data_IF_369944121034
#
_entry.id   IF_369944121034
#
_cell.length_a   1.000
_cell.length_b   1.000
_cell.length_c   1.000
_cell.angle_alpha   90.00
_cell.angle_beta   90.00
_cell.angle_gamma   90.00
#
_symmetry.space_group_name_H-M   'P 1'
#
loop_
_entity.id
_entity.type
_entity.pdbx_description
1 polymer ?
#
# COMPACT_ATOMS: atom_id res chain seq x y z
N UNK A 1 12.24 22.73 -31.97
CA UNK A 1 11.18 21.74 -31.97
C UNK A 1 11.96 20.17 -32.66
N UNK A 2 12.53 19.08 -31.81
CA UNK A 2 12.99 18.10 -32.15
C UNK A 2 11.80 17.32 -32.72
N UNK A 3 12.09 16.66 -33.74
CA UNK A 3 11.15 15.83 -34.38
C UNK A 3 10.91 14.45 -33.21
N UNK A 4 9.37 14.14 -33.10
CA UNK A 4 8.56 13.12 -32.09
C UNK A 4 9.67 11.75 -32.87
N UNK A 5 10.15 11.18 -31.72
CA UNK A 5 11.10 9.58 -32.14
C UNK A 5 9.94 9.12 -32.95
N UNK A 6 10.54 8.52 -34.38
CA UNK A 6 9.47 7.84 -34.69
C UNK A 6 9.06 6.32 -34.21
N UNK A 7 8.28 6.43 -33.67
CA UNK A 7 7.28 4.93 -33.02
C UNK A 7 6.77 4.54 -34.36
N UNK A 8 8.14 3.46 -34.86
CA UNK A 8 7.46 2.09 -35.56
C UNK A 8 7.07 1.14 -34.53
N UNK A 9 5.35 1.08 -34.38
CA UNK A 9 5.17 0.24 -33.65
C UNK A 9 5.22 -1.01 -34.52
N UNK A 10 6.19 -1.67 -33.38
CA UNK A 10 6.45 -3.35 -33.76
C UNK A 10 5.16 -4.32 -33.68
N UNK A 11 5.02 -3.89 -35.07
CA UNK A 11 3.86 -5.12 -35.26
C UNK A 11 3.79 -6.60 -35.04
N UNK A 12 5.24 -6.77 -35.19
CA UNK A 12 5.36 -8.15 -34.77
C UNK A 12 4.91 -8.75 -33.45
N UNK A 13 5.30 -7.68 -32.25
CA UNK A 13 5.07 -8.10 -31.15
C UNK A 13 3.57 -8.36 -30.89
N UNK A 14 2.63 -7.16 -31.48
CA UNK A 14 1.27 -7.43 -31.47
C UNK A 14 0.69 -8.93 -31.99
N UNK A 15 1.44 -9.19 -33.05
CA UNK A 15 0.71 -10.37 -34.02
C UNK A 15 1.42 -11.23 -32.96
N UNK A 16 2.32 -11.95 -32.86
CA UNK A 16 2.59 -13.32 -31.78
C UNK A 16 1.98 -12.85 -30.70
N UNK A 17 1.34 -11.68 -30.22
CA UNK A 17 0.31 -11.77 -28.72
C UNK A 17 -0.42 -12.71 -29.39
N UNK A 18 -1.48 -12.39 -30.62
CA UNK A 18 -2.63 -12.56 -31.21
C UNK A 18 -2.48 -14.10 -31.15
N UNK A 19 -1.36 -14.60 -32.00
CA UNK A 19 -0.58 -15.76 -32.09
C UNK A 19 -1.20 -16.81 -30.67
N UNK A 20 -0.92 -15.97 -29.68
CA UNK A 20 -1.05 -16.92 -28.41
C UNK A 20 -1.81 -16.72 -27.87
N UNK A 21 -2.76 -16.19 -28.53
CA UNK A 21 -4.31 -16.41 -27.97
C UNK A 21 -4.60 -14.65 -27.47
N UNK A 22 -4.02 -13.76 -27.33
CA UNK A 22 -4.21 -12.74 -26.61
C UNK A 22 -5.21 -12.24 -27.74
N UNK A 23 -6.65 -11.41 -27.18
CA UNK A 23 -7.88 -10.98 -27.64
C UNK A 23 -7.15 -9.38 -27.66
N UNK A 24 -7.28 -9.02 -29.77
CA UNK A 24 -6.70 -7.51 -29.73
C UNK A 24 -8.03 -7.33 -30.37
N UNK A 25 -9.18 -6.35 -30.44
CA UNK A 25 -9.34 -5.93 -31.23
C UNK A 25 -9.42 -4.87 -32.16
N UNK A 26 -8.66 -3.95 -32.12
CA UNK A 26 -7.41 -3.52 -32.74
C UNK A 26 -6.39 -3.43 -33.07
N UNK A 27 -5.83 -4.05 -33.54
CA UNK A 27 -4.14 -4.47 -33.26
C UNK A 27 -2.93 -2.90 -33.52
N UNK A 28 -3.97 -2.01 -34.89
CA UNK A 28 -3.37 -0.91 -35.16
C UNK A 28 -3.51 0.09 -33.59
N UNK A 29 -4.14 -0.13 -32.58
CA UNK A 29 -4.40 0.93 -31.46
C UNK A 29 -3.93 0.26 -30.25
N UNK A 30 -2.77 -0.80 -30.81
CA UNK A 30 -2.24 -1.16 -29.07
C UNK A 30 -0.58 -0.61 -29.46
N UNK A 31 -0.24 -0.41 -28.22
CA UNK A 31 1.30 -0.41 -28.40
C UNK A 31 2.02 -1.15 -27.74
N UNK A 32 2.88 -1.88 -27.91
CA UNK A 32 4.07 -2.74 -26.91
C UNK A 32 5.35 -2.30 -26.78
N UNK A 33 6.21 -2.31 -25.90
CA UNK A 33 7.31 -1.74 -25.99
C UNK A 33 8.10 -2.30 -26.58
N UNK A 34 9.43 -2.09 -26.98
CA UNK A 34 10.61 -3.06 -27.33
C UNK A 34 11.09 -4.11 -25.96
N UNK A 35 10.99 -3.60 -24.98
CA UNK A 35 11.49 -4.15 -23.88
C UNK A 35 10.42 -5.12 -23.08
N UNK A 36 9.25 -5.36 -23.34
CA UNK A 36 8.19 -6.14 -22.96
C UNK A 36 8.28 -7.75 -23.30
N UNK A 37 8.56 -8.12 -22.55
CA UNK A 37 8.74 -9.98 -22.72
C UNK A 37 7.18 -10.32 -23.52
N UNK A 38 6.85 -10.96 -24.61
CA UNK A 38 5.67 -11.62 -24.56
C UNK A 38 5.17 -12.83 -24.25
N UNK A 39 6.22 -13.50 -23.92
CA UNK A 39 6.68 -14.34 -23.07
C UNK A 39 5.36 -14.50 -21.56
N UNK A 40 5.24 -13.10 -20.98
CA UNK A 40 4.82 -12.96 -19.83
C UNK A 40 3.68 -12.63 -19.60
N UNK A 41 2.97 -12.48 -20.78
CA UNK A 41 2.01 -11.97 -21.44
C UNK A 41 1.15 -13.28 -21.41
N UNK A 42 0.10 -13.82 -20.68
CA UNK A 42 -0.61 -15.23 -20.93
C UNK A 42 -1.62 -14.98 -22.54
N UNK A 43 -1.48 -15.83 -23.04
CA UNK A 43 -2.91 -16.23 -24.19
C UNK A 43 -3.67 -16.66 -23.94
N UNK A 44 -3.93 -16.50 -22.41
CA UNK A 44 -5.69 -17.42 -21.89
C UNK A 44 -6.12 -16.48 -21.46
N UNK A 45 -7.37 -15.56 -22.36
CA UNK A 45 -8.62 -14.74 -21.53
C UNK A 45 -8.24 -13.29 -21.38
N UNK A 46 -6.76 -12.95 -21.77
CA UNK A 46 -6.34 -11.42 -22.20
C UNK A 46 -6.89 -11.13 -22.62
N UNK A 47 -7.64 -9.46 -22.45
CA UNK A 47 -8.24 -8.82 -23.81
C UNK A 47 -7.47 -6.94 -23.46
N UNK A 48 -7.23 -6.90 -24.67
CA UNK A 48 -6.62 -5.51 -24.63
C UNK A 48 -7.49 -4.54 -25.55
N UNK A 49 -8.11 -3.73 -24.96
CA UNK A 49 -8.70 -2.54 -25.97
C UNK A 49 -7.90 -1.32 -26.29
N UNK A 50 -8.94 -0.72 -27.20
CA UNK A 50 -7.98 0.42 -28.34
C UNK A 50 -7.24 1.30 -27.33
N UNK A 51 -6.12 1.59 -27.46
CA UNK A 51 -5.15 2.07 -26.93
C UNK A 51 -4.71 2.17 -25.76
N UNK A 52 -4.56 0.60 -25.35
CA UNK A 52 -3.69 0.15 -24.56
C UNK A 52 -2.05 0.40 -24.91
N UNK A 53 -1.68 0.84 -23.89
CA UNK A 53 0.00 0.96 -23.80
C UNK A 53 0.61 0.16 -23.12
N UNK A 54 1.40 -1.02 -23.14
CA UNK A 54 1.87 -1.95 -22.66
C UNK A 54 3.46 -1.60 -22.61
N UNK A 55 4.65 -0.96 -21.56
CA UNK A 55 5.93 -1.17 -21.44
C UNK A 55 6.58 -1.66 -20.12
N UNK A 56 7.80 -1.99 -20.01
CA UNK A 56 8.93 -1.83 -18.91
C UNK A 56 9.35 -3.29 -18.91
N UNK A 57 10.50 -4.16 -18.94
CA UNK A 57 10.78 -4.89 -18.56
C UNK A 57 10.22 -5.97 -17.97
N UNK A 58 9.71 -5.60 -17.28
CA UNK A 58 9.60 -6.02 -15.67
C UNK A 58 7.32 -6.73 -15.94
N UNK A 59 7.33 -5.95 -16.96
CA UNK A 59 5.71 -6.18 -16.85
C UNK A 59 5.14 -7.51 -17.69
N UNK A 60 4.03 -8.55 -16.67
CA UNK A 60 3.77 -9.51 -16.61
C UNK A 60 2.01 -9.32 -16.40
N UNK A 61 1.14 -10.14 -17.35
CA UNK A 61 0.07 -10.17 -17.42
C UNK A 61 -1.15 -11.39 -17.39
N UNK A 62 -1.18 -11.85 -16.43
CA UNK A 62 -1.92 -12.97 -16.00
C UNK A 62 -3.31 -13.31 -17.09
N UNK A 63 -3.93 -14.75 -16.86
CA UNK A 63 -5.34 -14.63 -17.85
C UNK A 63 -6.21 -13.70 -17.32
N UNK A 64 -7.31 -13.72 -17.95
CA UNK A 64 -8.34 -13.04 -17.99
C UNK A 64 -8.10 -11.94 -17.70
N UNK A 65 -7.27 -10.63 -17.97
CA UNK A 65 -6.87 -10.29 -17.40
C UNK A 65 -7.62 -8.62 -18.54
N UNK A 66 -7.81 -7.84 -18.60
CA UNK A 66 -8.63 -6.92 -19.21
C UNK A 66 -7.91 -5.28 -18.94
N UNK A 67 -7.63 -4.51 -20.65
CA UNK A 67 -6.97 -3.34 -20.50
C UNK A 67 -7.79 -2.76 -20.92
N UNK A 68 -7.90 -1.36 -20.64
CA UNK A 68 -8.51 -0.03 -21.35
C UNK A 68 -9.76 -0.45 -22.07
N UNK A 69 -10.76 -1.22 -20.94
CA UNK A 69 -12.02 -0.98 -21.38
C UNK A 69 -12.85 0.57 -21.91
N UNK A 70 -12.94 1.10 -21.01
CA UNK A 70 -13.39 2.18 -20.68
C UNK A 70 -13.50 3.61 -21.46
N UNK A 71 -11.24 3.32 -21.20
CA UNK A 71 -10.68 4.56 -21.70
C UNK A 71 -9.09 3.71 -21.94
N UNK A 72 -8.43 4.59 -22.72
CA UNK A 72 -6.64 4.46 -23.27
C UNK A 72 -6.18 4.08 -21.88
N UNK A 73 -5.63 2.98 -21.69
CA UNK A 73 -4.54 2.65 -20.38
C UNK A 73 -3.06 2.53 -21.02
N UNK A 74 -2.42 3.03 -19.96
CA UNK A 74 -1.01 2.97 -19.86
C UNK A 74 -0.49 1.86 -19.01
N UNK A 75 0.28 0.58 -18.96
CA UNK A 75 0.98 0.29 -17.97
C UNK A 75 2.55 0.12 -18.07
N UNK A 76 3.27 0.26 -17.38
CA UNK A 76 4.36 0.10 -17.12
C UNK A 76 4.85 -0.48 -15.50
N UNK A 77 5.92 -1.53 -16.33
CA UNK A 77 6.74 -2.21 -14.92
C UNK A 77 5.24 -2.68 -14.14
N UNK A 78 4.27 -3.00 -14.39
CA UNK A 78 3.04 -4.08 -13.76
C UNK A 78 3.48 -4.87 -13.75
N UNK A 79 3.33 -5.87 -12.44
CA UNK A 79 2.67 -7.26 -12.47
C UNK A 79 1.11 -7.51 -12.07
N UNK A 80 0.03 -7.98 -13.40
CA UNK A 80 -0.85 -7.71 -13.26
C UNK A 80 -1.48 -9.46 -13.05
N UNK A 81 -2.24 -9.64 -12.22
CA UNK A 81 -3.00 -10.66 -11.62
C UNK A 81 -4.20 -10.66 -12.63
N UNK A 82 -4.65 -12.82 -12.72
CA UNK A 82 -5.49 -13.21 -12.66
C UNK A 82 -6.66 -12.39 -12.84
N UNK A 83 -8.04 -12.06 -14.14
CA UNK A 83 -9.04 -11.45 -13.74
C UNK A 83 -9.05 -10.26 -13.71
N UNK A 84 -7.60 -9.52 -13.34
CA UNK A 84 -7.49 -8.06 -13.41
C UNK A 84 -8.27 -7.18 -14.26
N UNK A 85 -8.78 -6.10 -13.94
CA UNK A 85 -9.56 -5.19 -14.62
C UNK A 85 -9.09 -3.77 -14.40
N UNK A 86 -8.08 -3.00 -15.64
CA UNK A 86 -7.56 -1.82 -15.43
C UNK A 86 -7.99 -0.79 -16.75
N UNK A 87 -9.47 -0.66 -16.71
CA UNK A 87 -10.10 -0.08 -16.99
C UNK A 87 -9.59 1.22 -18.32
N UNK A 88 -9.03 2.05 -17.49
CA UNK A 88 -8.52 3.35 -18.38
C UNK A 88 -7.49 4.23 -17.27
N UNK A 89 -6.66 4.84 -17.68
CA UNK A 89 -5.30 5.68 -17.23
C UNK A 89 -4.13 5.20 -17.16
N UNK A 90 -3.22 5.52 -16.08
CA UNK A 90 -1.84 5.52 -15.95
C UNK A 90 -1.30 4.61 -14.76
N UNK A 91 -0.84 3.45 -15.09
CA UNK A 91 -0.22 2.14 -14.11
C UNK A 91 0.94 2.06 -14.40
N UNK A 92 1.77 2.41 -12.52
CA UNK A 92 3.45 2.37 -13.19
C UNK A 92 3.82 1.75 -11.98
N UNK A 93 4.86 0.58 -11.88
CA UNK A 93 5.48 -0.05 -10.99
C UNK A 93 5.17 -0.15 -9.87
N UNK A 94 3.87 -1.06 -10.02
CA UNK A 94 2.81 -1.93 -9.07
C UNK A 94 2.31 -2.89 -9.11
N UNK A 95 1.57 -3.67 -8.38
CA UNK A 95 1.26 -5.02 -8.34
C UNK A 95 -0.49 -5.55 -7.89
N UNK A 96 -0.89 -5.77 -9.02
CA UNK A 96 -2.44 -6.14 -8.94
C UNK A 96 -2.95 -7.76 -9.03
N UNK A 97 -3.41 -8.16 -7.43
CA UNK A 97 -3.62 -9.42 -7.48
C UNK A 97 -4.96 -9.72 -8.09
N UNK A 98 -5.75 -11.09 -8.09
CA UNK A 98 -6.47 -11.35 -8.59
C UNK A 98 -7.46 -11.00 -8.54
N UNK A 99 -8.68 -10.25 -9.65
CA UNK A 99 -9.97 -9.69 -9.49
C UNK A 99 -9.93 -8.11 -9.24
N UNK A 100 -8.77 -7.35 -9.01
CA UNK A 100 -8.41 -6.11 -8.93
C UNK A 100 -9.10 -5.06 -9.92
N UNK A 101 -10.18 -4.37 -9.69
CA UNK A 101 -10.73 -3.48 -10.69
C UNK A 101 -10.63 -2.17 -10.51
N UNK A 102 -9.84 -1.36 -11.25
CA UNK A 102 -9.83 0.03 -11.28
C UNK A 102 -10.63 1.01 -12.88
N UNK A 103 -11.53 1.42 -12.25
CA UNK A 103 -12.50 2.45 -13.00
C UNK A 103 -11.39 3.42 -14.17
N UNK A 104 -11.87 3.79 -15.09
CA UNK A 104 -11.36 4.76 -15.95
C UNK A 104 -10.72 6.60 -14.76
N UNK A 105 -9.50 6.69 -15.40
CA UNK A 105 -8.94 7.87 -15.33
C UNK A 105 -8.24 7.44 -13.77
N UNK A 106 -7.89 6.19 -13.63
CA UNK A 106 -6.85 5.86 -12.39
C UNK A 106 -5.65 6.50 -12.52
N UNK A 107 -4.85 6.81 -11.89
CA UNK A 107 -3.32 6.93 -11.41
C UNK A 107 -2.47 6.45 -10.49
N UNK A 108 -2.27 4.92 -10.78
CA UNK A 108 -1.83 4.20 -9.61
C UNK A 108 -0.34 4.55 -9.92
N UNK A 109 0.84 5.01 -8.78
CA UNK A 109 1.91 4.96 -9.55
C UNK A 109 2.98 4.41 -8.39
N UNK A 110 4.32 4.47 -8.43
CA UNK A 110 5.30 3.07 -8.23
C UNK A 110 5.25 2.66 -6.57
N UNK A 111 5.25 1.63 -6.24
CA UNK A 111 5.56 1.20 -5.14
C UNK A 111 3.53 1.07 -4.52
N UNK A 112 2.32 0.25 -5.34
CA UNK A 112 1.43 0.18 -4.82
C UNK A 112 1.46 -1.53 -4.92
N UNK A 113 0.41 -1.82 -3.88
CA UNK A 113 0.23 -3.84 -3.92
C UNK A 113 -1.28 -3.61 -3.87
N UNK A 114 -2.13 -4.03 -4.85
CA UNK A 114 -3.25 -4.12 -4.81
C UNK A 114 -3.83 -5.50 -4.34
N UNK A 115 -4.27 -6.16 -3.50
CA UNK A 115 -4.63 -7.35 -3.17
C UNK A 115 -5.83 -7.93 -3.51
N UNK A 116 -6.21 -8.94 -3.66
CA UNK A 116 -7.96 -10.11 -4.17
C UNK A 116 -8.75 -9.13 -3.79
N UNK A 117 -9.16 -8.69 -4.83
CA UNK A 117 -10.87 -8.17 -5.64
C UNK A 117 -10.43 -6.90 -4.56
N UNK A 118 -9.42 -5.79 -4.20
CA UNK A 118 -9.95 -4.20 -3.98
C UNK A 118 -10.06 -4.13 -5.61
N UNK A 119 -10.49 -2.47 -5.37
CA UNK A 119 -11.16 -1.89 -6.33
C UNK A 119 -11.07 -1.12 -6.58
N UNK A 120 -11.15 0.20 -7.19
CA UNK A 120 -11.38 2.04 -7.22
C UNK A 120 -12.37 2.32 -8.51
N UNK A 121 -13.22 3.04 -8.00
CA UNK A 121 -13.94 4.32 -8.96
C UNK A 121 -13.26 4.44 -10.47
N UNK A 122 -13.71 5.92 -10.75
CA UNK A 122 -13.00 6.28 -11.81
C UNK A 122 -12.48 7.65 -10.64
N UNK A 123 -11.23 7.95 -11.69
CA UNK A 123 -10.51 8.78 -11.32
C UNK A 123 -9.41 8.58 -9.61
N UNK A 124 -9.43 7.72 -9.43
CA UNK A 124 -9.01 7.21 -7.96
C UNK A 124 -6.89 7.27 -8.38
N UNK A 125 -6.60 8.05 -7.69
CA UNK A 125 -4.48 8.72 -7.85
C UNK A 125 -4.47 7.17 -6.24
N UNK A 126 -3.28 6.89 -6.61
CA UNK A 126 -2.36 6.29 -5.57
C UNK A 126 -0.88 6.21 -5.87
N UNK A 127 -0.20 6.08 -5.19
CA UNK A 127 1.32 6.40 -4.78
C UNK A 127 1.88 5.45 -3.40
N UNK A 128 2.54 4.30 -3.55
CA UNK A 128 3.36 3.76 -2.29
C UNK A 128 1.83 3.16 -1.20
N UNK A 129 0.86 2.59 -1.93
CA UNK A 129 -0.16 2.32 -0.98
C UNK A 129 -0.70 0.66 -0.87
N UNK A 130 -0.75 0.65 -0.22
CA UNK A 130 -0.98 -1.08 -0.18
C UNK A 130 -2.79 -1.26 0.61
N UNK A 131 -3.49 -2.10 -0.34
CA UNK A 131 -4.80 -2.68 -0.56
C UNK A 131 -4.43 -4.04 0.25
N UNK A 132 -5.56 -3.92 1.18
CA UNK A 132 -5.84 -5.62 1.33
C UNK A 132 -7.46 -6.05 0.95
N UNK A 133 -7.38 -7.52 1.16
CA UNK A 133 -8.51 -8.01 -0.39
C UNK A 133 -9.40 -7.29 0.12
N UNK A 134 -10.77 -6.92 -0.89
CA UNK A 134 -12.15 -6.08 -0.83
C UNK A 134 -11.49 -5.02 -0.78
N UNK A 135 -11.13 -4.27 0.03
CA UNK A 135 -10.54 -2.87 0.17
C UNK A 135 -11.12 -1.67 -0.99
N UNK A 136 -12.28 -1.05 -0.71
CA UNK A 136 -12.90 0.05 -1.67
C UNK A 136 -12.73 1.15 -1.79
N UNK A 137 -12.07 2.01 -3.00
CA UNK A 137 -12.14 2.83 -3.14
C UNK A 137 -13.25 3.27 -4.14
N UNK A 138 -13.88 4.80 -3.55
CA UNK A 138 -14.81 5.07 -4.34
C UNK A 138 -14.01 6.12 -5.23
N UNK A 139 -14.98 7.33 -5.57
CA UNK A 139 -14.19 7.66 -7.03
C UNK A 139 -13.63 8.95 -6.33
N UNK A 140 -12.97 9.85 -7.40
CA UNK A 140 -11.83 10.78 -7.42
C UNK A 140 -11.21 11.34 -6.16
N UNK A 141 -10.48 9.99 -5.70
CA UNK A 141 -9.76 9.90 -4.26
C UNK A 141 -8.35 10.43 -4.62
N UNK A 142 -7.37 10.42 -3.94
CA UNK A 142 -6.15 10.42 -3.79
C UNK A 142 -5.88 9.93 -2.42
N UNK A 143 -5.19 8.99 -2.94
CA UNK A 143 -4.85 7.82 -1.18
C UNK A 143 -3.89 7.53 -1.44
N UNK A 144 -2.50 8.29 -1.42
CA UNK A 144 -1.50 8.06 -1.68
C UNK A 144 -0.48 7.76 -0.07
N UNK A 145 0.47 6.70 0.01
CA UNK A 145 1.22 6.49 1.16
C UNK A 145 0.20 6.06 2.61
N UNK A 146 -0.33 5.25 2.04
CA UNK A 146 -0.93 4.40 3.42
C UNK A 146 -0.95 3.02 2.68
N UNK A 147 -1.72 2.17 3.68
CA UNK A 147 -2.09 0.93 4.13
C UNK A 147 -3.23 1.04 4.83
N UNK A 148 -4.13 0.32 3.95
CA UNK A 148 -5.84 0.05 4.47
C UNK A 148 -6.33 -1.56 4.52
N UNK A 149 -6.75 -1.50 5.07
CA UNK A 149 -7.09 -3.35 5.50
C UNK A 149 -8.26 -3.05 6.83
N UNK A 150 -9.14 -4.03 6.41
CA UNK A 150 -10.42 -4.83 7.59
C UNK A 150 -11.37 -5.01 5.98
N UNK A 151 -12.55 -5.36 6.96
CA UNK A 151 -13.96 -5.85 5.81
C UNK A 151 -13.25 -7.80 6.30
N UNK A 152 -14.46 -8.61 5.31
CA UNK A 152 -14.09 -10.12 5.18
C UNK A 152 -14.32 -10.88 3.68
N UNK A 153 -15.03 -9.48 3.09
CA UNK A 153 -15.89 -9.73 1.76
C UNK A 153 -15.71 -8.64 0.99
N UNK A 154 -16.36 -8.96 -0.54
CA UNK A 154 -16.79 -7.84 -1.40
C UNK A 154 -17.91 -7.34 -0.45
N UNK A 155 -19.07 -7.81 0.11
CA UNK A 155 -20.15 -7.69 0.74
C UNK A 155 -20.11 -6.93 2.43
N UNK A 156 -18.64 -7.09 2.81
CA UNK A 156 -18.40 -6.50 4.06
C UNK A 156 -17.05 -6.30 4.11
N UNK A 157 -16.79 -4.81 3.25
CA UNK A 157 -15.70 -4.37 2.97
C UNK A 157 -15.35 -2.97 3.39
N UNK A 158 -14.05 -2.55 4.30
CA UNK A 158 -13.12 -1.29 3.96
C UNK A 158 -13.36 -0.78 3.16
N UNK A 159 -14.30 0.65 3.49
CA UNK A 159 -14.43 1.87 2.28
C UNK A 159 -14.29 3.10 2.33
N UNK A 160 -13.29 3.79 1.44
CA UNK A 160 -12.90 4.83 0.93
C UNK A 160 -13.86 5.79 -0.01
N UNK A 161 -14.65 6.67 0.71
CA UNK A 161 -15.86 7.11 0.15
C UNK A 161 -15.62 8.18 -0.67
N UNK A 162 -16.09 8.52 -1.70
CA UNK A 162 -15.65 9.48 -3.01
C UNK A 162 -14.84 11.16 -2.36
N UNK A 163 -14.36 11.65 -3.45
CA UNK A 163 -13.66 12.75 -3.18
C UNK A 163 -12.81 13.12 -1.65
N UNK A 164 -12.22 11.78 -1.70
CA UNK A 164 -11.27 11.49 -0.18
C UNK A 164 -9.84 11.81 -0.29
N UNK A 165 -9.26 12.68 0.78
CA UNK A 165 -8.04 12.98 0.69
C UNK A 165 -6.73 12.23 1.43
N UNK A 166 -6.41 11.57 1.01
CA UNK A 166 -4.71 11.52 2.50
C UNK A 166 -3.68 12.20 1.86
N UNK A 167 -3.62 13.43 3.04
CA UNK A 167 -2.90 14.39 3.24
C UNK A 167 -1.55 14.20 3.49
N UNK A 168 -0.63 13.40 2.71
CA UNK A 168 0.71 12.74 2.85
C UNK A 168 1.94 14.29 2.68
N UNK A 169 1.39 15.18 3.21
CA UNK A 169 2.62 16.23 2.43
C UNK A 169 2.67 17.43 3.15
N UNK A 170 3.48 17.80 4.41
CA UNK A 170 3.44 18.53 5.33
C UNK A 170 3.67 20.35 4.72
N UNK A 171 3.62 21.15 4.82
CA UNK A 171 4.16 22.57 5.03
C UNK A 171 5.03 22.57 5.51
N UNK A 172 5.95 21.94 5.88
CA UNK A 172 7.32 22.05 6.31
C UNK A 172 8.24 20.82 5.43
N UNK A 173 7.49 20.70 3.88
CA UNK A 173 7.69 20.06 2.73
C UNK A 173 8.51 18.53 3.20
N UNK A 174 7.67 18.09 3.79
CA UNK A 174 8.02 16.53 4.64
C UNK A 174 6.75 15.58 4.28
N UNK A 175 7.22 14.43 4.43
CA UNK A 175 6.43 13.34 4.18
C UNK A 175 6.51 12.08 4.46
N UNK A 176 6.95 12.41 5.86
CA UNK A 176 6.97 11.06 7.01
C UNK A 176 5.76 10.68 7.66
N UNK A 177 4.68 10.98 6.52
CA UNK A 177 3.64 10.71 7.20
C UNK A 177 2.64 9.43 6.36
N UNK A 178 3.09 8.50 6.17
CA UNK A 178 2.34 7.51 6.46
C UNK A 178 1.47 6.84 7.63
N UNK A 179 0.21 7.01 6.62
CA UNK A 179 -1.09 6.12 7.86
C UNK A 179 -1.86 4.76 7.59
N UNK A 180 -1.65 4.02 8.90
CA UNK A 180 -1.89 2.95 9.16
C UNK A 180 -3.56 3.08 8.71
N UNK A 181 -4.45 2.29 8.18
CA UNK A 181 -5.82 2.19 8.32
C UNK A 181 -6.38 0.54 8.46
N UNK A 182 -6.04 0.29 9.56
CA UNK A 182 -6.68 -1.06 10.42
C UNK A 182 -4.71 -1.31 10.79
N UNK A 183 -4.11 -2.90 10.71
CA UNK A 183 -3.00 -3.32 10.67
C UNK A 183 -2.51 -4.90 10.29
N UNK A 184 -1.58 -4.84 9.81
CA UNK A 184 -1.30 -6.24 9.30
C UNK A 184 -1.78 -7.60 10.16
N UNK A 185 -1.49 -7.36 11.52
CA UNK A 185 -1.59 -8.43 12.21
C UNK A 185 -2.76 -9.29 11.98
N UNK A 186 -3.85 -8.62 12.51
CA UNK A 186 -5.21 -8.63 12.09
C UNK A 186 -6.21 -8.73 10.84
N UNK A 187 -5.18 -7.96 9.96
CA UNK A 187 -6.08 -7.63 8.86
C UNK A 187 -5.51 -8.65 7.79
N UNK A 188 -4.38 -9.21 7.57
CA UNK A 188 -4.26 -10.41 7.15
C UNK A 188 -5.53 -11.56 7.47
N UNK A 189 -6.21 -11.45 8.16
CA UNK A 189 -7.03 -12.90 8.90
C UNK A 189 -7.93 -12.63 7.95
N UNK A 190 -8.51 -11.07 7.05
CA UNK A 190 -9.64 -11.51 6.81
C UNK A 190 -11.35 -11.11 7.25
N UNK A 191 -11.00 -11.43 8.41
CA UNK A 191 -12.16 -10.99 9.63
C UNK A 191 -12.66 -9.72 10.55
N UNK A 192 -11.74 -9.24 10.32
CA UNK A 192 -12.00 -7.87 10.32
C UNK A 192 -13.18 -6.73 10.83
N UNK A 193 -13.99 -5.91 11.49
CA UNK A 193 -14.81 -4.87 11.11
C UNK A 193 -14.33 -3.80 10.06
N UNK A 194 -15.41 -3.68 9.03
CA UNK A 194 -14.34 -2.99 8.27
C UNK A 194 -14.70 -1.27 8.72
N UNK A 195 -13.66 -0.60 8.60
CA UNK A 195 -13.01 1.11 8.24
C UNK A 195 -13.91 1.59 7.33
N UNK A 196 -14.96 2.53 7.57
CA UNK A 196 -15.37 3.29 7.02
C UNK A 196 -14.96 5.13 6.82
N UNK A 197 -14.30 5.61 5.22
CA UNK A 197 -13.89 6.84 5.10
C UNK A 197 -14.67 7.57 4.50
N UNK A 198 -15.46 8.45 5.17
CA UNK A 198 -16.71 8.90 4.30
C UNK A 198 -16.16 9.94 3.58
N UNK A 199 -17.33 9.94 2.58
CA UNK A 199 -16.50 10.73 1.12
C UNK A 199 -16.50 12.27 1.45
N UNK A 200 -16.00 12.64 0.83
CA UNK A 200 -15.22 14.56 0.80
C UNK A 200 -14.90 14.91 2.25
N UNK A 201 -14.09 13.77 2.82
CA UNK A 201 -13.36 13.64 4.06
C UNK A 201 -11.90 14.14 3.61
N UNK A 202 -10.89 13.65 4.49
CA UNK A 202 -9.51 13.73 4.37
C UNK A 202 -8.84 12.70 5.42
N UNK A 203 -7.64 12.57 5.83
CA UNK A 203 -6.84 12.10 6.60
C UNK A 203 -5.34 12.83 6.82
N UNK A 204 -5.25 13.62 7.38
CA UNK A 204 -4.32 14.33 7.58
C UNK A 204 -2.90 13.29 8.37
N UNK A 205 -2.40 12.66 7.81
CA UNK A 205 -1.12 11.77 7.55
C UNK A 205 0.07 12.46 8.76
N UNK A 206 1.04 11.55 9.88
CA UNK A 206 0.81 10.06 9.82
C UNK A 206 -0.58 9.98 10.66
N UNK A 207 -1.28 8.94 10.65
CA UNK A 207 -2.52 8.54 12.13
C UNK A 207 -2.64 6.78 11.61
N UNK A 208 -3.26 6.76 12.97
CA UNK A 208 -3.60 5.24 13.08
C UNK A 208 -5.13 5.06 13.31
N UNK A 209 -5.76 4.77 12.40
CA UNK A 209 -7.08 4.51 12.51
C UNK A 209 -7.54 2.81 12.56
N UNK A 210 -7.69 2.78 13.71
CA UNK A 210 -8.33 1.32 14.17
C UNK A 210 -9.80 0.20 13.90
N UNK A 211 -9.85 -0.92 13.34
CA UNK A 211 -10.90 -1.36 12.90
C UNK A 211 -12.04 -1.35 13.38
N UNK A 212 -13.36 -1.04 12.67
CA UNK A 212 -14.83 -0.81 12.63
C UNK A 212 -14.67 1.06 13.21
N UNK A 213 -14.06 1.51 12.41
CA UNK A 213 -14.05 2.97 13.12
C UNK A 213 -14.88 3.50 11.66
N UNK A 214 -15.66 4.66 11.65
CA UNK A 214 -16.33 5.45 10.89
C UNK A 214 -16.18 6.76 11.00
N UNK A 215 -15.53 7.37 10.20
CA UNK A 215 -14.96 8.79 9.90
C UNK A 215 -16.48 9.32 8.96
N UNK A 216 -16.97 10.47 9.27
CA UNK A 216 -18.45 10.92 9.06
C UNK A 216 -17.63 11.81 7.79
N UNK A 217 -18.73 11.54 6.37
CA UNK A 217 -18.43 12.38 5.16
C UNK A 217 -18.50 14.37 5.88
N UNK A 218 -17.01 14.99 4.83
CA UNK A 218 -16.95 16.04 5.06
C UNK A 218 -15.76 15.88 6.27
N UNK A 219 -15.61 14.91 7.28
CA UNK A 219 -14.49 14.99 7.86
C UNK A 219 -12.75 14.67 7.25
N UNK A 220 -12.64 16.58 7.75
CA UNK A 220 -10.86 16.59 7.81
C UNK A 220 -10.57 15.81 9.02
N UNK A 221 -9.75 14.62 8.96
CA UNK A 221 -8.99 14.03 10.58
C UNK A 221 -8.20 14.33 10.76
N UNK A 222 -7.46 14.48 12.25
CA UNK A 222 -5.92 14.43 11.87
C UNK A 222 -5.59 13.59 13.32
N UNK A 223 -6.33 12.80 14.39
CA UNK A 223 -5.73 12.17 15.18
C UNK A 223 -5.47 10.88 15.10
N UNK A 224 -4.90 9.95 16.07
CA UNK A 224 -5.40 8.47 16.23
C UNK A 224 -6.19 8.08 16.61
N UNK A 225 -6.76 6.96 16.04
CA UNK A 225 -8.11 6.10 16.79
C UNK A 225 -7.61 4.56 16.61
N UNK A 226 -6.14 4.14 17.31
CA UNK A 226 -5.38 2.82 17.22
C UNK A 226 -6.54 1.67 17.70
N UNK A 227 -7.41 1.93 18.65
CA UNK A 227 -8.44 1.32 19.36
C UNK A 227 -9.56 0.79 18.41
N UNK A 228 -10.22 2.02 17.60
CA UNK A 228 -10.87 1.59 16.83
C UNK A 228 -12.75 1.64 17.10
N UNK A 229 -13.53 0.93 16.37
CA UNK A 229 -14.96 1.05 16.77
C UNK A 229 -15.52 2.18 16.81
N UNK A 230 -15.48 3.27 16.62
CA UNK A 230 -15.53 4.63 16.81
C UNK A 230 -16.23 5.61 15.79
N UNK A 231 -17.61 6.09 15.98
CA UNK A 231 -17.61 7.15 15.07
C UNK A 231 -16.80 8.64 15.62
N UNK A 232 -16.30 9.18 14.19
CA UNK A 232 -15.54 10.38 14.53
C UNK A 232 -15.81 11.15 13.62
N UNK A 233 -16.06 12.51 14.23
CA UNK A 233 -16.37 13.43 13.71
C UNK A 233 -15.86 15.06 14.19
N UNK A 234 -15.57 15.50 12.78
CA UNK A 234 -14.48 16.50 13.81
C UNK A 234 -15.56 18.10 13.54
N UNK A 235 -15.91 19.06 14.18
CA UNK A 235 -16.41 19.98 14.53
C UNK A 235 -15.37 20.80 13.99
N UNK A 236 -16.17 21.93 13.69
CA UNK A 236 -15.75 24.15 13.11
C UNK A 236 -14.18 24.07 13.75
N UNK A 237 -13.31 24.20 13.06
CA UNK A 237 -12.09 24.85 13.47
C UNK A 237 -12.28 26.12 13.86
N UNK A 238 -11.75 26.81 14.98
CA UNK A 238 -12.06 28.09 15.51
C UNK A 238 -10.52 28.68 14.35
N UNK A 239 -11.09 29.56 13.81
CA UNK A 239 -9.98 30.31 12.97
C UNK A 239 -8.77 30.69 14.26
N UNK A 240 -7.71 30.34 13.67
CA UNK A 240 -6.38 30.77 14.44
C UNK A 240 -5.39 31.40 13.56
N UNK A 241 -4.61 32.24 13.49
CA UNK A 241 -3.63 33.06 12.92
C UNK A 241 -2.46 32.71 13.45
N UNK A 242 -1.16 32.00 13.33
CA UNK A 242 0.34 32.57 13.76
C UNK A 242 0.85 32.72 12.82
N UNK A 243 2.08 33.02 13.33
CA UNK A 243 3.43 33.25 12.12
C UNK A 243 3.56 31.80 11.37
N UNK A 244 3.68 31.75 10.54
CA UNK A 244 4.32 29.96 10.38
C UNK A 244 6.21 30.61 9.96
N UNK A 245 6.63 29.62 10.85
CA UNK A 245 7.92 29.17 10.57
C UNK A 245 8.92 28.61 10.06
N UNK A 246 9.39 28.30 8.82
CA UNK A 246 9.61 27.45 7.78
C UNK A 246 11.33 26.66 8.60
N UNK A 247 10.93 25.24 8.53
CA UNK A 247 11.95 24.43 9.43
C UNK A 247 12.04 24.83 10.73
N UNK A 248 10.73 24.95 11.67
CA UNK A 248 10.63 24.75 13.22
C UNK A 248 9.44 23.75 13.26
N UNK A 249 10.13 22.75 13.56
CA UNK A 249 8.61 21.49 14.54
C UNK A 249 8.02 21.97 15.82
N UNK A 250 7.13 21.25 15.69
CA UNK A 250 6.28 20.97 16.92
C UNK A 250 7.19 19.74 17.90
N UNK A 251 5.32 19.60 18.03
CA UNK A 251 5.74 18.02 18.46
C UNK A 251 5.72 17.54 17.81
N UNK A 252 6.86 16.18 17.77
CA UNK A 252 7.06 15.11 16.36
C UNK A 252 6.56 13.78 16.96
N UNK A 253 6.34 13.75 18.14
CA UNK A 253 6.60 12.47 18.86
C UNK A 253 5.39 11.67 17.92
N UNK A 254 4.03 11.70 17.76
CA UNK A 254 3.27 11.22 16.79
C UNK A 254 3.82 10.84 15.55
N UNK A 255 4.46 11.58 15.23
CA UNK A 255 4.92 11.62 13.69
C UNK A 255 6.01 10.42 13.84
N UNK A 256 6.73 10.41 14.70
CA UNK A 256 8.00 9.08 15.21
C UNK A 256 7.37 8.13 15.55
N UNK A 257 6.51 7.88 16.47
CA UNK A 257 5.64 6.82 17.08
C UNK A 257 5.10 5.65 15.54
N UNK A 258 4.19 6.86 14.78
CA UNK A 258 3.26 6.46 13.67
C UNK A 258 4.00 6.03 12.43
N UNK A 259 5.26 6.03 12.36
CA UNK A 259 6.41 5.88 11.16
C UNK A 259 6.82 4.83 11.70
N UNK A 260 7.22 4.18 12.92
CA UNK A 260 7.88 2.76 13.72
C UNK A 260 6.31 2.05 13.52
N UNK A 261 5.42 2.12 13.78
CA UNK A 261 4.41 1.38 13.64
C UNK A 261 4.18 1.19 12.40
N UNK A 262 3.60 1.59 11.38
CA UNK A 262 3.82 1.92 9.64
C UNK A 262 5.18 0.58 9.24
N UNK A 263 6.06 1.44 9.75
CA UNK A 263 7.23 0.27 8.80
C UNK A 263 7.44 -0.93 9.77
N UNK A 264 6.84 -1.55 11.56
CA UNK A 264 6.92 -2.34 11.93
C UNK A 264 5.91 -3.49 10.96
N UNK A 265 4.73 -3.05 11.13
CA UNK A 265 3.76 -3.44 10.29
C UNK A 265 3.87 -3.99 8.95
N UNK A 266 5.06 -3.07 8.21
CA UNK A 266 5.49 -3.50 6.54
C UNK A 266 6.29 -4.67 6.80
N UNK A 267 7.52 -4.71 7.68
CA UNK A 267 7.73 -5.65 8.01
C UNK A 267 7.25 -6.87 7.91
N UNK A 268 5.83 -7.21 9.70
CA UNK A 268 4.97 -8.12 9.59
C UNK A 268 4.37 -8.83 7.71
N UNK A 269 4.49 -7.79 7.10
CA UNK A 269 3.61 -8.07 5.99
C UNK A 269 4.63 -8.86 5.10
N UNK A 270 5.89 -8.25 5.11
CA UNK A 270 6.76 -9.24 4.09
C UNK A 270 7.12 -10.08 5.00
N UNK A 271 7.07 -10.63 6.27
CA UNK A 271 7.23 -11.88 6.86
C UNK A 271 5.88 -13.22 6.35
N UNK A 272 4.33 -12.31 5.88
CA UNK A 272 3.40 -12.75 5.70
C UNK A 272 3.66 -13.80 4.46
N UNK A 273 4.04 -12.52 3.20
CA UNK A 273 4.26 -12.88 2.03
C UNK A 273 5.08 -13.54 1.82
N UNK A 274 6.37 -13.81 2.27
CA UNK A 274 7.06 -15.02 2.56
C UNK A 274 6.78 -16.07 3.08
N UNK A 275 6.16 -16.37 4.26
CA UNK A 275 5.85 -17.48 4.81
C UNK A 275 4.66 -17.77 4.42
N UNK A 276 3.19 -17.23 4.25
CA UNK A 276 2.08 -17.94 4.13
C UNK A 276 1.61 -17.46 2.95
N UNK A 277 1.62 -16.28 2.07
CA UNK A 277 1.44 -16.16 0.83
C UNK A 277 2.28 -17.04 -0.49
N UNK A 278 3.38 -17.28 0.04
CA UNK A 278 4.32 -17.56 -1.37
C UNK A 278 3.79 -19.15 -1.73
N UNK A 279 3.09 -19.95 -0.75
CA UNK A 279 2.53 -20.93 -1.59
C UNK A 279 1.33 -21.08 -1.96
N UNK A 280 0.53 -19.97 -1.78
CA UNK A 280 -0.64 -20.27 -3.07
C UNK A 280 -0.24 -19.33 -4.58
N UNK A 281 1.11 -18.76 -4.42
CA UNK A 281 1.34 -18.69 -6.09
C UNK A 281 1.81 -19.72 -6.58
N UNK A 282 1.37 -20.24 -7.68
CA UNK A 282 2.27 -21.37 -8.63
C UNK A 282 3.57 -21.69 -9.38
N UNK A 283 4.03 -22.59 -9.19
CA UNK A 283 4.97 -22.78 -10.16
C UNK A 283 4.96 -22.36 -11.50
N UNK A 284 4.39 -21.20 -12.50
CA UNK A 284 3.41 -21.50 -13.35
C UNK A 284 4.63 -20.32 -14.58
N UNK A 285 5.66 -19.67 -13.82
CA UNK A 285 6.13 -18.51 -14.29
C UNK A 285 5.51 -17.43 -14.15
N UNK A 286 4.40 -17.04 -14.65
CA UNK A 286 3.22 -15.74 -14.22
C UNK A 286 2.84 -15.48 -12.86
N UNK A 287 2.71 -16.61 -11.88
CA UNK A 287 2.43 -16.37 -10.59
C UNK A 287 3.60 -16.41 -10.02
N UNK A 288 4.56 -16.95 -10.68
CA UNK A 288 6.42 -16.28 -10.02
C UNK A 288 6.27 -14.78 -9.77
N UNK A 289 6.39 -14.12 -11.55
CA UNK A 289 6.47 -12.52 -11.83
C UNK A 289 5.24 -11.92 -10.64
N UNK A 290 4.45 -12.73 -9.98
CA UNK A 290 3.35 -11.67 -8.97
C UNK A 290 4.30 -11.44 -8.22
N UNK A 291 4.27 -12.85 -7.41
CA UNK A 291 5.29 -12.72 -6.05
C UNK A 291 6.80 -12.02 -6.31
N UNK A 292 7.42 -12.30 -7.04
CA UNK A 292 8.46 -11.41 -6.98
C UNK A 292 8.01 -10.15 -7.14
N UNK A 293 7.38 -9.57 -7.73
CA UNK A 293 6.81 -8.41 -7.86
C UNK A 293 6.35 -7.96 -6.70
N UNK A 294 5.27 -8.43 -6.23
CA UNK A 294 4.70 -7.90 -4.56
C UNK A 294 5.73 -7.43 -3.31
N UNK A 295 6.85 -9.19 -3.54
CA UNK A 295 7.88 -8.74 -2.30
C UNK A 295 8.85 -7.31 -2.86
N UNK A 296 8.85 -7.39 -4.28
CA UNK A 296 9.86 -5.71 -4.39
C UNK A 296 9.04 -4.62 -4.15
N UNK A 297 7.54 -4.65 -4.13
CA UNK A 297 7.19 -3.75 -4.41
C UNK A 297 6.83 -3.37 -2.46
N UNK A 298 7.00 -4.31 -1.71
CA UNK A 298 7.17 -4.44 0.09
C UNK A 298 8.57 -3.00 0.18
N UNK A 299 9.39 -4.31 -0.59
CA UNK A 299 11.18 -3.96 0.18
C UNK A 299 11.15 -2.26 -0.51
N UNK A 300 10.27 -1.82 -1.73
CA UNK A 300 10.30 -0.32 -1.93
C UNK A 300 9.59 0.69 -1.67
N UNK A 301 8.44 -0.04 -0.57
CA UNK A 301 7.88 0.77 0.07
C UNK A 301 8.04 1.25 1.78
N UNK A 302 9.09 -0.19 1.96
CA UNK A 302 10.16 0.41 3.13
C UNK A 302 11.23 1.12 3.28
N UNK A 303 11.60 0.92 2.50
CA UNK A 303 12.92 1.80 1.87
C UNK A 303 12.72 3.17 1.35
N UNK A 304 11.18 3.21 0.87
CA UNK A 304 10.90 4.69 0.90
C UNK A 304 10.46 5.00 2.14
N UNK A 305 9.95 4.80 3.09
CA UNK A 305 9.25 5.53 4.48
C UNK A 305 10.43 5.37 5.05
N UNK A 306 11.37 4.61 5.20
CA UNK A 306 12.68 4.44 6.07
C UNK A 306 13.82 5.68 5.35
N UNK A 307 13.58 6.07 4.07
CA UNK A 307 14.45 7.64 3.59
C UNK A 307 13.59 8.62 3.98
N UNK A 308 12.20 8.58 4.10
CA UNK A 308 10.99 9.97 4.25
C UNK A 308 11.59 10.38 6.09
N UNK A 309 11.53 8.67 6.66
CA UNK A 309 11.81 9.16 7.90
C UNK A 309 13.32 9.81 8.32
N UNK A 310 14.23 9.13 7.57
CA UNK A 310 15.53 10.04 8.12
C UNK A 310 15.42 11.27 7.48
N UNK A 311 15.15 11.56 6.23
CA UNK A 311 14.80 13.36 5.88
C UNK A 311 14.39 13.88 6.72
N UNK A 312 12.92 13.24 7.69
CA UNK A 312 12.24 13.87 8.92
C UNK A 312 13.73 13.84 10.08
N UNK A 313 14.28 13.03 10.58
CA UNK A 313 15.46 13.36 11.31
C UNK A 313 16.48 14.59 11.13
N UNK A 314 17.12 14.32 9.88
CA UNK A 314 18.10 15.13 9.30
C UNK A 314 17.23 17.02 9.43
N UNK A 315 16.05 17.11 8.96
CA UNK A 315 15.46 18.38 9.57
C UNK A 315 15.22 18.95 10.96
N UNK A 316 15.72 18.05 12.00
CA UNK A 316 15.81 18.59 13.37
C UNK A 316 16.66 19.03 13.93
N UNK A 317 17.94 19.26 13.05
CA UNK A 317 19.28 19.99 13.16
C UNK A 317 18.81 21.37 13.15
N UNK A 318 17.90 21.52 12.38
CA UNK A 318 17.59 23.07 11.59
C UNK A 318 16.00 23.45 12.85
N UNK A 319 15.42 22.73 12.85
CA UNK A 319 14.42 22.72 13.88
C UNK A 319 15.17 23.06 15.46
N UNK A 320 16.00 22.68 15.70
CA UNK A 320 16.87 22.74 17.06
C UNK A 320 16.89 24.36 16.99
N UNK A 321 17.99 24.38 16.40
CA UNK A 321 18.22 25.72 15.65
C UNK A 321 17.38 27.10 16.46
N UNK A 322 16.14 27.02 15.33
CA UNK A 322 15.11 28.14 15.63
C UNK A 322 14.35 27.83 16.75
N UNK A 323 14.45 26.63 17.36
CA UNK A 323 13.47 26.39 18.63
C UNK A 323 14.34 26.75 19.74
N UNK A 324 15.52 27.04 19.56
CA UNK A 324 16.39 27.69 20.67
C UNK A 324 15.91 29.08 20.97
N UNK A 325 15.65 30.18 19.29
CA UNK A 325 15.59 31.50 19.35
C UNK A 325 14.08 31.91 19.68
N UNK A 326 13.18 30.76 19.58
CA UNK A 326 11.81 31.11 18.89
C UNK A 326 10.80 30.31 20.18
N UNK A 327 11.36 29.71 20.57
CA UNK A 327 10.51 29.21 22.19
C UNK A 327 10.75 29.22 23.10
N UNK A 328 9.64 29.31 24.31
CA UNK A 328 10.00 29.66 25.54
C UNK A 328 8.82 28.67 26.49
N UNK A 329 9.67 28.69 27.65
CA UNK A 329 9.03 27.87 28.88
C UNK A 329 9.54 26.35 29.00
N UNK A 330 8.42 25.48 29.84
CA UNK A 330 8.65 24.73 29.67
C UNK A 330 8.64 23.69 28.31
N UNK A 331 7.85 24.09 27.06
CA UNK A 331 7.35 23.72 26.16
C UNK A 331 8.65 23.57 24.89
N UNK A 332 9.17 24.71 25.52
CA UNK A 332 10.72 24.43 24.56
C UNK A 332 11.70 23.28 24.65
N UNK A 333 11.66 23.15 26.43
CA UNK A 333 13.04 22.18 27.19
C UNK A 333 11.99 20.84 26.58
N UNK A 334 10.68 20.55 26.29
CA UNK A 334 10.61 19.22 25.90
C UNK A 334 10.16 18.98 24.37
N UNK A 335 10.29 19.99 23.29
CA UNK A 335 10.17 19.76 22.12
C UNK A 335 11.54 19.88 21.65
N UNK A 336 12.50 20.46 22.29
CA UNK A 336 14.17 20.59 21.98
C UNK A 336 14.70 19.06 22.38
N UNK A 337 14.16 18.54 23.38
CA UNK A 337 14.56 17.18 24.04
C UNK A 337 14.16 16.26 23.00
N UNK A 338 12.87 15.59 22.83
CA UNK A 338 12.65 14.76 21.48
C UNK A 338 12.74 15.24 19.89
N UNK A 339 13.41 16.43 19.70
CA UNK A 339 14.14 16.63 18.54
C UNK A 339 15.69 15.96 18.45
N UNK A 340 16.05 16.28 19.57
CA UNK A 340 17.34 16.03 19.91
C UNK A 340 17.30 14.28 20.26
N UNK A 341 16.60 13.81 20.42
CA UNK A 341 16.50 12.60 20.72
C UNK A 341 16.27 11.77 19.52
N UNK A 342 15.45 12.19 18.83
CA UNK A 342 15.67 11.49 17.38
C UNK A 342 16.71 11.80 16.36
N UNK A 343 17.03 12.82 16.43
CA UNK A 343 18.30 13.49 15.56
C UNK A 343 19.67 11.98 15.89
N UNK A 344 19.53 11.98 17.41
CA UNK A 344 21.15 11.83 17.94
C UNK A 344 20.53 9.75 17.68
N UNK A 345 19.56 9.38 17.90
CA UNK A 345 19.09 8.25 18.01
C UNK A 345 18.52 7.36 16.48
N UNK A 346 19.07 8.37 15.30
CA UNK A 346 18.61 7.80 14.64
C UNK A 346 19.01 6.36 13.64
N UNK A 347 20.62 6.16 13.69
CA UNK A 347 20.96 5.70 13.35
C UNK A 347 20.58 4.09 13.89
N UNK A 348 20.71 4.66 15.23
CA UNK A 348 20.03 3.01 15.95
C UNK A 348 18.75 2.93 15.58
N UNK A 349 17.94 3.63 15.36
CA UNK A 349 16.12 3.55 14.98
C UNK A 349 16.16 2.66 13.71
N UNK A 350 16.76 3.30 12.66
CA UNK A 350 17.57 2.58 11.53
C UNK A 350 17.58 1.52 11.47
N UNK A 351 18.77 1.27 12.43
CA UNK A 351 19.24 -0.44 12.38
C UNK A 351 17.92 -1.53 12.78
N UNK A 352 17.18 -0.81 13.50
CA UNK A 352 16.30 -1.82 14.08
C UNK A 352 14.90 -2.37 12.89
N UNK A 353 14.97 -1.29 11.59
CA UNK A 353 14.32 -1.89 10.33
C UNK A 353 14.74 -2.32 9.40
N UNK A 354 16.18 -2.43 9.91
CA UNK A 354 17.65 -3.09 8.94
C UNK A 354 18.18 -4.20 8.66
N UNK A 355 18.07 -4.61 10.50
CA UNK A 355 18.87 -5.70 10.76
C UNK A 355 18.14 -7.73 10.70
N UNK A 356 16.75 -7.64 9.98
CA UNK A 356 16.31 -8.70 10.06
C UNK A 356 15.68 -9.09 11.45
N UNK A 357 15.49 -8.39 12.25
CA UNK A 357 14.72 -9.12 13.62
C UNK A 357 13.40 -9.61 13.49
N UNK A 358 12.83 -9.17 12.68
CA UNK A 358 11.61 -10.26 12.60
C UNK A 358 11.30 -11.28 12.23
N UNK A 359 12.84 -11.75 11.07
CA UNK A 359 12.69 -13.15 11.11
C UNK A 359 12.71 -14.16 11.92
N UNK A 360 13.46 -13.95 13.02
CA UNK A 360 13.65 -14.92 14.47
C UNK A 360 12.41 -14.52 15.63
N UNK A 361 11.15 -13.68 15.53
CA UNK A 361 10.88 -14.01 16.28
C UNK A 361 9.35 -14.48 16.28
N UNK A 362 8.93 -15.21 17.00
CA UNK A 362 7.90 -16.05 18.22
C UNK A 362 7.65 -17.22 16.44
N UNK A 363 8.98 -18.09 16.59
CA UNK A 363 8.79 -19.07 15.46
C UNK A 363 8.06 -20.27 16.04
N UNK A 364 7.51 -20.16 17.20
CA UNK A 364 6.95 -21.20 17.12
C UNK A 364 5.27 -21.33 17.09
N UNK A 365 5.11 -19.68 17.38
CA UNK A 365 3.32 -19.47 16.70
C UNK A 365 3.45 -19.72 15.18
N UNK A 366 4.65 -18.87 14.55
CA UNK A 366 4.68 -19.09 13.04
C UNK A 366 4.70 -20.83 12.60
N UNK A 367 5.62 -21.32 13.05
CA UNK A 367 5.46 -22.85 12.47
C UNK A 367 4.49 -23.34 12.91
N UNK A 368 3.59 -23.07 13.90
CA UNK A 368 2.33 -24.20 14.11
C UNK A 368 1.35 -23.33 13.48
N UNK A 369 1.43 -22.34 13.15
CA UNK A 369 0.29 -21.73 12.14
C UNK A 369 0.63 -21.83 10.38
N UNK A 370 1.92 -21.93 10.24
CA UNK A 370 1.82 -22.55 8.46
C UNK A 370 1.61 -23.93 8.49
N UNK A 371 1.90 -24.77 9.67
CA UNK A 371 1.58 -26.47 9.44
C UNK A 371 -0.23 -26.15 9.40
N UNK A 372 -1.18 -25.26 9.85
CA UNK A 372 -2.14 -24.91 10.11
C UNK A 372 -2.62 -24.57 8.20
N UNK A 373 -2.07 -23.87 7.79
CA UNK A 373 -1.94 -23.06 6.54
C UNK A 373 -1.86 -24.10 5.17
N UNK A 374 -0.41 -25.38 5.16
CA UNK A 374 -0.67 -26.05 4.96
C UNK A 374 -1.51 -27.13 4.87
N UNK A 375 -2.16 -27.51 6.02
CA UNK A 375 -3.05 -28.75 6.08
C UNK A 375 -4.52 -28.10 5.36
N UNK A 376 -5.16 -27.23 5.23
CA UNK A 376 -6.14 -25.95 4.90
C UNK A 376 -5.74 -26.07 3.27
N UNK A 377 -4.86 -25.91 2.68
CA UNK A 377 -4.34 -25.64 1.10
C UNK A 377 -4.63 -26.82 0.56
N UNK A 378 -4.06 -28.40 1.21
CA UNK A 378 -3.92 -29.52 1.02
C UNK A 378 -5.91 -29.99 1.14
N UNK A 379 -6.39 -29.48 1.71
CA UNK A 379 -8.12 -30.07 2.13
C UNK A 379 -9.14 -29.28 0.86
N UNK A 380 -8.57 -27.59 0.76
CA UNK A 380 -9.47 -26.75 0.17
C UNK A 380 -8.43 -26.02 -1.35
N UNK A 381 -7.51 -26.60 -1.30
CA UNK A 381 -7.09 -26.14 -2.67
C UNK A 381 -6.20 -24.63 -2.40
N UNK A 382 -6.02 -24.32 -3.26
CA UNK A 382 -4.95 -22.93 -3.05
C UNK A 382 -5.77 -21.47 -3.67
N UNK A 383 -7.12 -21.81 -3.55
CA UNK A 383 -7.32 -20.27 -3.03
C UNK A 383 -7.33 -19.24 -1.96
N UNK A 384 -6.21 -18.08 -2.29
CA UNK A 384 -5.71 -17.42 -1.03
C UNK A 384 -7.36 -17.02 0.21
N UNK A 385 -8.09 -16.28 -0.46
CA UNK A 385 -9.01 -16.22 0.21
C UNK A 385 -10.36 -16.94 1.00
N UNK A 386 -10.40 -17.71 0.19
CA UNK A 386 -10.88 -19.07 0.96
C UNK A 386 -10.35 -19.48 1.94
N UNK A 387 -8.77 -20.01 2.05
CA UNK A 387 -8.54 -21.05 3.11
C UNK A 387 -7.86 -19.96 4.60
N UNK A 388 -7.80 -18.84 3.82
CA UNK A 388 -7.81 -17.34 5.32
C UNK A 388 -9.03 -17.52 5.81
N UNK A 389 -10.06 -17.63 5.05
CA UNK A 389 -12.00 -17.06 5.86
C UNK A 389 -12.08 -18.33 6.15
N UNK A 390 -11.34 -19.59 5.93
CA UNK A 390 -11.69 -20.95 6.66
C UNK A 390 -11.15 -21.06 7.63
N UNK A 391 -10.17 -20.10 8.32
CA UNK A 391 -9.38 -20.51 9.53
C UNK A 391 -10.43 -20.47 10.73
N UNK A 392 -10.34 -21.45 11.58
CA UNK A 392 -10.79 -20.98 12.94
C UNK A 392 -10.40 -20.06 13.66
N UNK A 393 -11.02 -19.30 14.79
CA UNK A 393 -10.81 -18.66 15.76
C UNK A 393 -9.22 -18.83 16.42
N UNK A 394 -8.76 -19.86 16.57
CA UNK A 394 -7.76 -20.41 17.44
C UNK A 394 -6.53 -20.26 16.37
N UNK A 395 -6.60 -20.62 15.29
CA UNK A 395 -5.61 -20.79 13.75
C UNK A 395 -5.71 -19.03 13.52
N UNK A 396 -6.55 -18.32 13.61
CA UNK A 396 -6.30 -17.16 13.43
C UNK A 396 -6.14 -16.07 14.55
N UNK A 397 -5.87 -16.66 15.70
CA UNK A 397 -5.58 -15.77 16.95
C UNK A 397 -3.55 -16.42 16.99
N UNK A 398 -3.28 -17.67 16.53
CA UNK A 398 -2.09 -17.76 16.79
C UNK A 398 -1.39 -17.13 15.77
N UNK A 399 -1.77 -16.75 14.13
CA UNK A 399 -0.92 -16.18 12.99
C UNK A 399 -1.24 -14.45 13.60
N UNK A 400 -2.31 -14.24 14.40
CA UNK A 400 -2.37 -12.98 14.74
C UNK A 400 -0.97 -12.77 15.81
N UNK A 401 -1.29 -13.61 16.42
CA UNK A 401 -0.17 -13.28 17.89
C UNK A 401 1.31 -13.44 17.47
N UNK A 402 1.58 -14.20 16.43
CA UNK A 402 2.67 -14.47 15.73
C UNK A 402 3.52 -12.69 15.51
N UNK A 403 2.35 -12.59 13.85
CA UNK A 403 2.80 -11.25 13.33
C UNK A 403 2.78 -10.07 14.48
N UNK A 404 1.32 -9.80 15.69
CA UNK A 404 1.81 -8.58 16.57
C UNK A 404 3.27 -9.01 16.97
N UNK A 405 3.23 -9.76 17.39
CA UNK A 405 4.77 -10.08 18.49
C UNK A 405 6.04 -9.40 17.73
N UNK A 406 6.09 -9.49 16.12
CA UNK A 406 6.96 -8.74 14.82
C UNK A 406 6.81 -7.78 15.44
N UNK A 407 5.61 -7.21 15.46
CA UNK A 407 5.36 -5.37 15.20
C UNK A 407 5.97 -4.57 16.62
N UNK A 408 5.08 -5.53 18.24
CA UNK A 408 6.12 -5.16 19.45
C UNK A 408 7.53 -5.06 19.42
N UNK A 409 8.33 -6.29 19.01
CA UNK A 409 9.50 -6.32 19.20
C UNK A 409 10.18 -5.28 18.47
N UNK A 410 9.76 -4.49 17.04
CA UNK A 410 10.32 -3.73 16.41
C UNK A 410 10.12 -2.69 16.91
N UNK A 411 8.40 -2.20 17.22
CA UNK A 411 8.51 -0.86 18.03
C UNK A 411 9.73 -0.75 19.47
N UNK A 412 9.57 -2.09 20.37
CA UNK A 412 9.89 -1.69 21.45
C UNK A 412 11.45 -1.50 21.51
N UNK A 413 11.99 -2.05 20.27
CA UNK A 413 13.60 -1.64 20.01
C UNK A 413 13.74 -0.12 19.95
N UNK A 414 13.15 0.25 19.12
CA UNK A 414 12.93 1.49 18.22
C UNK A 414 12.72 3.11 19.34
N UNK A 415 12.08 2.50 20.36
CA UNK A 415 12.05 3.28 21.11
C UNK A 415 12.80 2.87 22.71
N UNK A 416 13.58 1.96 22.55
CA UNK A 416 14.53 2.17 23.83
C UNK A 416 15.82 3.69 23.48
#
# INVERSE_FOLDING_TARGET
MTSPPKACLDTGKVRQLMEKGVTIHNPWAVEIGKEVQNERISGDGVVLYSGTKIYGEKTSISSGAKLGYESPVTVDNCQIGPEVELKGGFFASSVFLEKVSMGSGAQVRGSCILEEEARGGHSVGLKQTILFPFVTLGSLINFCDCLMAGGASRKNHSEVGSSYIHFNYTPQQDKATPSLIGDVPRGVMLNQPPIFLGGQGGLVGPVRIGYGTVLAAGTVYRKDCPEGGKLLIEGSNLSREKIFHPGLYGDIRGMVYNNIYYLANLLALRQWYIHVRQPFFQPDGQSEQLYAGAIEKLDSAIGERLRQFQALSEKMERSLELGKDLLRGKRREMLLSQQGELLKNWPAIKGCFTGGYEEAVDLKNRDTFLSIILRQIEEEGKNYVKVIQGLDSRASTIGTTWLQNIVDKIRDMALT
#
